data_IF_078908834340
#
_entry.id   IF_078908834340
#
_cell.length_a   1.000
_cell.length_b   1.000
_cell.length_c   1.000
_cell.angle_alpha   90.00
_cell.angle_beta   90.00
_cell.angle_gamma   90.00
#
_symmetry.space_group_name_H-M   'P 1'
#
loop_
_entity.id
_entity.type
_entity.pdbx_description
1 polymer ?
#
# COMPACT_ATOMS: atom_id res chain seq x y z
N UNK A 1 4.99 34.80 29.58
CA UNK A 1 6.08 34.67 29.77
C UNK A 1 6.50 33.08 28.97
N UNK A 2 7.28 33.03 28.43
CA UNK A 2 8.07 31.74 27.56
C UNK A 2 8.30 30.61 29.24
N UNK A 3 7.46 29.88 28.08
CA UNK A 3 7.65 28.03 28.74
C UNK A 3 9.32 27.62 28.84
N UNK A 4 9.53 27.58 30.23
CA UNK A 4 11.17 27.54 30.55
C UNK A 4 11.75 25.81 30.97
N UNK A 5 12.32 25.08 30.52
CA UNK A 5 12.76 23.32 30.78
C UNK A 5 14.25 23.58 31.19
N UNK A 6 14.04 22.74 32.36
CA UNK A 6 15.40 22.22 32.89
C UNK A 6 16.41 21.52 32.08
N UNK A 7 17.23 21.67 31.87
CA UNK A 7 18.36 21.17 30.67
C UNK A 7 18.28 21.21 29.61
N UNK A 8 17.11 21.64 28.90
CA UNK A 8 16.86 21.31 27.39
C UNK A 8 17.61 22.72 26.76
N UNK A 9 18.12 22.56 25.74
CA UNK A 9 19.37 23.52 24.62
C UNK A 9 19.12 24.19 23.96
N UNK A 10 17.71 23.73 23.28
CA UNK A 10 16.80 23.97 22.24
C UNK A 10 16.49 25.10 22.34
N UNK A 11 15.36 25.78 21.16
CA UNK A 11 14.72 27.27 21.66
C UNK A 11 13.62 27.11 21.14
N UNK A 12 12.72 28.10 21.78
CA UNK A 12 11.23 28.04 22.17
C UNK A 12 11.06 29.54 22.07
N UNK A 13 10.34 29.42 20.51
CA UNK A 13 9.71 31.08 20.06
C UNK A 13 8.30 30.99 20.19
N UNK A 14 7.47 32.36 20.50
CA UNK A 14 6.71 32.89 20.66
C UNK A 14 5.72 32.92 19.25
N UNK A 15 4.93 32.26 18.67
CA UNK A 15 4.05 32.33 18.13
C UNK A 15 3.60 33.12 17.36
N UNK A 16 2.06 32.73 18.59
CA UNK A 16 1.20 33.73 19.06
C UNK A 16 0.90 34.19 20.21
N UNK A 17 -0.41 34.62 21.13
CA UNK A 17 -0.43 34.56 22.05
C UNK A 17 -0.50 33.73 22.69
N UNK A 18 -0.96 32.55 22.42
CA UNK A 18 -1.38 31.00 23.16
C UNK A 18 -0.03 29.74 22.45
N UNK A 19 0.55 30.22 21.28
CA UNK A 19 0.89 29.11 20.33
C UNK A 19 2.59 29.38 20.53
N UNK A 20 3.53 27.75 20.92
CA UNK A 20 5.15 28.49 21.00
C UNK A 20 5.61 27.20 19.94
N UNK A 21 6.61 27.55 19.33
CA UNK A 21 7.46 26.69 18.36
C UNK A 21 8.65 26.02 18.97
N UNK A 22 8.60 24.57 19.52
CA UNK A 22 9.74 24.57 19.90
C UNK A 22 11.24 23.37 19.26
N UNK A 23 11.77 23.94 18.70
CA UNK A 23 13.26 23.29 17.95
C UNK A 23 14.06 22.63 18.64
N UNK A 24 14.24 21.86 18.28
CA UNK A 24 16.28 20.93 18.87
C UNK A 24 17.31 21.50 18.32
N UNK A 25 17.99 21.12 18.77
CA UNK A 25 19.89 21.69 17.76
C UNK A 25 20.08 20.39 16.59
N UNK A 26 20.55 21.35 15.86
CA UNK A 26 21.07 20.29 14.57
C UNK A 26 22.37 20.68 14.08
N UNK A 27 23.41 20.69 13.75
CA UNK A 27 24.70 20.94 13.38
C UNK A 27 24.85 19.99 12.20
N UNK A 28 25.90 20.84 11.00
CA UNK A 28 26.34 19.86 10.10
C UNK A 28 27.68 19.80 10.36
N UNK A 29 28.13 18.44 10.20
CA UNK A 29 29.56 18.23 10.02
C UNK A 29 30.42 18.43 9.24
N UNK A 30 29.89 18.07 8.06
CA UNK A 30 30.30 18.19 6.52
C UNK A 30 29.27 17.53 5.34
N UNK A 31 29.62 17.89 4.29
CA UNK A 31 28.66 17.90 3.45
C UNK A 31 27.66 16.66 3.10
N UNK A 32 28.16 15.80 3.92
CA UNK A 32 27.35 14.49 3.83
C UNK A 32 26.73 13.79 5.43
N UNK A 33 27.09 14.50 6.58
CA UNK A 33 27.33 14.02 7.60
C UNK A 33 26.28 15.76 8.39
N UNK A 34 25.16 14.88 9.18
CA UNK A 34 24.63 15.79 10.36
C UNK A 34 24.14 15.46 11.76
N UNK A 35 24.58 15.96 12.61
CA UNK A 35 24.39 15.92 13.90
C UNK A 35 23.00 16.47 14.43
N UNK A 36 22.55 15.62 15.35
CA UNK A 36 21.38 16.04 15.75
C UNK A 36 21.96 16.09 17.75
N UNK A 37 21.88 17.11 18.28
CA UNK A 37 22.47 17.17 19.64
C UNK A 37 21.16 17.36 20.90
N UNK A 38 19.78 18.09 20.24
CA UNK A 38 18.99 17.79 21.28
C UNK A 38 17.79 17.63 20.49
N UNK A 39 16.56 17.17 20.82
CA UNK A 39 15.69 17.20 20.28
C UNK A 39 14.62 17.93 20.77
N UNK A 40 13.40 18.31 20.40
CA UNK A 40 12.22 19.35 20.95
C UNK A 40 11.52 18.25 22.34
N UNK A 41 10.91 19.49 22.91
CA UNK A 41 10.56 19.04 24.15
C UNK A 41 9.21 18.31 24.01
N UNK A 42 9.25 16.93 25.03
CA UNK A 42 8.10 15.67 24.33
C UNK A 42 8.21 14.60 23.43
N UNK A 43 9.88 14.61 22.82
CA UNK A 43 10.18 13.97 21.79
C UNK A 43 11.45 13.11 22.46
N UNK A 44 10.83 11.78 22.72
CA UNK A 44 11.89 10.80 23.63
C UNK A 44 12.67 10.22 21.63
N UNK A 45 13.70 10.18 22.56
CA UNK A 45 14.96 9.57 21.60
C UNK A 45 14.29 8.27 20.52
N UNK A 46 13.61 7.26 21.50
CA UNK A 46 13.29 6.32 20.72
C UNK A 46 12.05 6.33 19.44
N UNK A 47 11.58 6.79 20.21
CA UNK A 47 10.21 7.60 18.89
C UNK A 47 10.43 8.16 17.87
N UNK A 48 11.32 8.67 18.45
CA UNK A 48 12.18 9.92 17.34
C UNK A 48 12.84 8.84 16.17
N UNK A 49 13.64 7.94 16.86
CA UNK A 49 14.53 7.40 15.93
C UNK A 49 13.41 5.91 15.30
N UNK A 50 12.34 5.86 16.06
CA UNK A 50 11.47 4.49 14.62
C UNK A 50 10.85 5.21 14.08
N UNK A 51 10.25 6.75 14.63
CA UNK A 51 9.15 7.47 14.06
C UNK A 51 9.48 8.10 12.30
N UNK A 52 10.90 8.78 12.66
CA UNK A 52 11.27 9.58 11.79
C UNK A 52 12.38 9.25 11.36
N UNK A 53 13.45 8.84 11.69
CA UNK A 53 14.78 8.21 11.25
C UNK A 53 14.68 7.00 10.39
N UNK A 54 13.97 6.04 10.72
CA UNK A 54 14.00 5.27 10.19
C UNK A 54 12.93 5.04 9.15
N UNK A 55 12.21 5.80 8.82
CA UNK A 55 11.42 5.55 7.61
C UNK A 55 12.18 6.88 6.86
N UNK A 56 12.72 7.79 6.71
CA UNK A 56 13.80 8.45 6.17
C UNK A 56 14.88 7.64 5.64
N UNK A 57 15.66 6.60 6.40
CA UNK A 57 16.50 5.77 5.77
C UNK A 57 15.75 4.84 5.05
N UNK A 58 14.72 4.27 5.01
CA UNK A 58 14.38 3.09 4.16
C UNK A 58 13.21 3.69 2.56
N UNK A 59 13.11 4.78 2.85
CA UNK A 59 12.64 5.72 1.57
C UNK A 59 10.98 5.10 1.48
N UNK A 60 10.02 6.30 2.13
CA UNK A 60 8.59 5.87 2.07
C UNK A 60 7.95 4.78 1.44
N UNK A 61 8.44 3.16 1.59
CA UNK A 61 7.83 2.30 0.90
C UNK A 61 7.06 1.44 1.92
N UNK A 62 6.04 2.21 2.76
CA UNK A 62 5.90 1.11 4.01
C UNK A 62 4.35 1.72 4.12
N UNK A 63 3.34 2.61 3.81
CA UNK A 63 1.98 2.02 3.67
C UNK A 63 1.22 1.30 3.11
N UNK A 64 0.55 0.43 4.01
CA UNK A 64 0.02 -0.86 3.39
C UNK A 64 -0.75 -0.26 2.41
N UNK A 65 -0.98 -0.84 1.39
CA UNK A 65 -2.33 -0.47 0.32
C UNK A 65 -3.22 -1.41 1.25
N UNK A 66 -4.54 -0.47 0.92
CA UNK A 66 -5.73 -1.11 0.88
C UNK A 66 -6.81 -1.14 -0.13
N UNK A 67 -6.77 -2.39 -0.05
CA UNK A 67 -7.60 -2.72 -1.34
C UNK A 67 -8.70 -3.71 -1.43
N UNK A 68 -9.51 -3.65 -2.11
CA UNK A 68 -10.58 -4.56 -1.68
C UNK A 68 -10.12 -6.13 -2.75
N UNK A 69 -10.42 -7.52 -2.21
CA UNK A 69 -10.18 -8.20 -2.65
C UNK A 69 -11.08 -8.77 -3.55
N UNK A 70 -11.08 -10.39 -3.68
CA UNK A 70 -11.91 -10.97 -5.22
C UNK A 70 -13.81 -11.02 -4.41
N UNK A 71 -13.63 -10.94 -3.04
CA UNK A 71 -15.29 -11.06 -2.65
C UNK A 71 -15.26 -9.93 -2.49
N UNK A 72 -14.96 -8.71 -2.34
CA UNK A 72 -15.33 -7.07 -2.53
C UNK A 72 -15.15 -6.58 -0.74
N UNK A 73 -14.24 -7.51 -0.28
CA UNK A 73 -13.84 -7.59 1.23
C UNK A 73 -12.72 -6.43 1.23
N UNK A 74 -12.76 -5.42 2.06
CA UNK A 74 -11.61 -4.48 2.32
C UNK A 74 -10.27 -5.38 3.07
N UNK A 75 -9.15 -5.29 2.54
CA UNK A 75 -8.11 -5.64 3.02
C UNK A 75 -6.74 -4.90 2.95
N UNK A 76 -5.67 -5.29 3.61
CA UNK A 76 -4.35 -4.67 3.88
C UNK A 76 -3.04 -5.90 3.35
N UNK A 77 -2.72 -5.14 2.44
CA UNK A 77 -1.29 -5.58 1.94
C UNK A 77 -0.43 -4.92 2.21
N UNK A 78 0.90 -5.87 2.32
CA UNK A 78 1.76 -5.14 3.29
C UNK A 78 3.35 -5.14 2.26
N UNK A 79 2.71 -6.08 0.88
CA UNK A 79 4.18 -6.05 -0.01
C UNK A 79 3.37 -6.03 -1.06
N UNK A 80 3.87 -5.27 -2.20
CA UNK A 80 2.92 -5.54 -3.64
C UNK A 80 3.20 -6.87 -4.30
N UNK A 81 4.33 -7.78 -3.96
CA UNK A 81 4.16 -9.17 -4.05
C UNK A 81 2.68 -9.52 -3.65
N UNK A 82 2.14 -9.46 -2.57
CA UNK A 82 1.26 -10.18 -2.50
C UNK A 82 -0.25 -9.84 -2.98
N UNK A 83 -0.29 -8.35 -3.61
CA UNK A 83 -1.44 -7.71 -4.61
C UNK A 83 -1.03 -9.07 -6.13
N UNK A 84 0.46 -8.81 -6.72
CA UNK A 84 0.47 -8.98 -8.13
C UNK A 84 -0.07 -11.10 -7.87
N UNK A 85 0.71 -11.44 -6.67
CA UNK A 85 -0.01 -12.99 -6.41
C UNK A 85 -1.41 -13.40 -6.51
N UNK A 86 -2.37 -12.28 -5.93
CA UNK A 86 -3.82 -12.55 -5.94
C UNK A 86 -4.87 -12.18 -7.46
N UNK A 87 -3.90 -11.79 -7.70
CA UNK A 87 -4.62 -11.00 -9.14
C UNK A 87 -4.13 -12.25 -10.26
N UNK A 88 -2.70 -12.48 -10.10
CA UNK A 88 -2.55 -13.80 -11.09
C UNK A 88 -3.18 -14.29 -10.61
N UNK A 89 -3.96 -14.98 -9.79
CA UNK A 89 -4.73 -16.35 -9.67
C UNK A 89 -5.84 -15.90 -9.57
N UNK A 90 -6.80 -14.97 -9.53
CA UNK A 90 -7.94 -14.43 -9.75
C UNK A 90 -8.02 -14.06 -11.14
N UNK A 91 -7.17 -13.88 -12.02
CA UNK A 91 -7.31 -13.82 -13.59
C UNK A 91 -6.68 -15.34 -14.19
N UNK A 92 -6.09 -15.87 -13.64
CA UNK A 92 -6.00 -17.45 -13.71
C UNK A 92 -7.14 -18.23 -14.42
N UNK A 93 -7.87 -18.11 -12.87
CA UNK A 93 -9.18 -18.90 -12.80
C UNK A 93 -10.37 -18.44 -13.68
N UNK A 94 -10.34 -16.88 -13.91
CA UNK A 94 -11.38 -16.43 -14.56
C UNK A 94 -11.02 -16.69 -16.30
N UNK A 95 -9.53 -17.28 -16.52
CA UNK A 95 -9.46 -17.40 -17.89
C UNK A 95 -10.20 -18.92 -17.96
N UNK A 96 -9.82 -19.77 -16.95
CA UNK A 96 -10.33 -21.50 -17.55
C UNK A 96 -11.74 -21.41 -17.61
N UNK A 97 -12.02 -20.51 -16.86
CA UNK A 97 -13.56 -20.23 -16.68
C UNK A 97 -14.44 -20.02 -17.90
N UNK A 98 -13.76 -18.83 -18.73
CA UNK A 98 -14.19 -18.41 -20.16
C UNK A 98 -13.42 -19.50 -21.14
N UNK A 99 -12.86 -20.20 -21.45
CA UNK A 99 -12.18 -21.19 -22.14
C UNK A 99 -13.29 -22.66 -22.13
N UNK A 100 -13.73 -22.75 -20.66
CA UNK A 100 -14.53 -24.10 -20.68
C UNK A 100 -16.12 -23.38 -21.05
N UNK A 101 -16.72 -22.00 -20.68
CA UNK A 101 -17.70 -21.53 -21.37
C UNK A 101 -17.95 -21.36 -22.86
N UNK A 102 -16.86 -21.48 -23.63
CA UNK A 102 -16.57 -21.32 -25.09
C UNK A 102 -16.43 -22.74 -25.54
N UNK A 103 -16.00 -23.30 -25.31
CA UNK A 103 -15.76 -24.57 -25.61
C UNK A 103 -17.47 -25.32 -25.48
N UNK A 104 -18.35 -24.84 -24.24
CA UNK A 104 -19.51 -25.61 -24.09
C UNK A 104 -20.35 -24.79 -25.46
N UNK A 105 -20.25 -24.14 -25.82
CA UNK A 105 -21.43 -23.34 -26.72
C UNK A 105 -20.89 -23.37 -28.20
N UNK A 106 -19.71 -23.91 -28.40
CA UNK A 106 -19.18 -24.72 -29.51
C UNK A 106 -19.57 -25.68 -30.09
N UNK A 107 -20.03 -27.23 -28.18
CA UNK A 107 -20.32 -28.39 -28.50
C UNK A 107 -22.17 -27.95 -28.66
N UNK A 108 -23.10 -27.36 -28.15
CA UNK A 108 -24.06 -27.02 -28.40
C UNK A 108 -24.36 -26.51 -29.36
N UNK A 109 -23.52 -26.12 -30.23
CA UNK A 109 -23.84 -25.32 -31.44
C UNK A 109 -23.35 -26.26 -33.08
N UNK A 110 -22.73 -27.43 -32.53
CA UNK A 110 -22.43 -28.80 -33.09
C UNK A 110 -23.11 -29.64 -32.71
N UNK A 111 -23.83 -29.69 -31.93
CA UNK A 111 -24.82 -30.74 -31.06
C UNK A 111 -26.18 -30.80 -32.34
N UNK A 112 -26.39 -28.99 -31.95
CA UNK A 112 -27.37 -28.33 -33.06
C UNK A 112 -27.55 -28.98 -34.74
N UNK A 113 -26.22 -28.88 -35.28
CA UNK A 113 -25.88 -28.76 -36.60
C UNK A 113 -25.69 -30.24 -37.02
N UNK A 114 -25.79 -31.18 -35.94
CA UNK A 114 -26.06 -32.13 -36.35
C UNK A 114 -26.99 -32.89 -35.93
N UNK A 115 -28.10 -32.71 -35.34
CA UNK A 115 -29.18 -32.78 -35.13
C UNK A 115 -30.46 -32.09 -36.16
N UNK A 116 -29.87 -31.29 -36.50
CA UNK A 116 -30.37 -30.57 -37.95
C UNK A 116 -29.93 -30.91 -39.18
N UNK A 117 -29.05 -31.80 -39.33
CA UNK A 117 -28.29 -32.48 -40.52
C UNK A 117 -29.24 -34.09 -40.25
N UNK A 118 -29.10 -34.41 -39.69
CA UNK A 118 -29.78 -35.72 -39.26
C UNK A 118 -30.96 -35.79 -39.59
N UNK A 119 -31.61 -34.85 -38.79
CA UNK A 119 -33.88 -34.98 -39.35
C UNK A 119 -33.75 -34.64 -40.48
N UNK A 120 -32.74 -33.85 -41.04
CA UNK A 120 -33.03 -33.81 -42.71
C UNK A 120 -32.73 -34.41 -43.09
N UNK A 121 -31.81 -35.74 -43.19
CA UNK A 121 -31.56 -36.78 -44.11
C UNK A 121 -32.97 -38.28 -43.29
N UNK A 122 -33.25 -38.20 -42.53
CA UNK A 122 -34.63 -39.12 -41.92
C UNK A 122 -35.61 -38.40 -43.07
N UNK A 123 -35.62 -37.42 -43.61
CA UNK A 123 -37.02 -37.30 -44.42
C UNK A 123 -36.89 -36.50 -45.71
N UNK A 124 -35.81 -37.57 -46.48
CA UNK A 124 -35.80 -37.96 -47.90
C UNK A 124 -35.55 -39.05 -48.06
#
# INVERSE_FOLDING_TARGET
>A
MIPWFKNFRGTIEKLDETRYVCSGEVAILSDDTIEITELPIRTWTQNYKESVLEPMLDGSDKHPAVLFDALGCLRKFNTVEEICKEFFETRKKKYIERKAFQEGMLRAQSERLSNQVCLRALLL
#
